data_IF_225188012397
#
_entry.id   IF_225188012397
#
_cell.length_a   1.000
_cell.length_b   1.000
_cell.length_c   1.000
_cell.angle_alpha   90.00
_cell.angle_beta   90.00
_cell.angle_gamma   90.00
#
_symmetry.space_group_name_H-M   'P 1'
#
loop_
_entity.id
_entity.type
_entity.pdbx_description
1 polymer ?
#
# COMPACT_ATOMS: atom_id res chain seq x y z
N UNK A 1 -0.79 -0.99 5.46
CA UNK A 1 -0.28 -0.90 4.79
C UNK A 1 -0.54 -0.78 3.00
N UNK A 2 -1.49 -0.33 2.64
CA UNK A 2 -1.80 -0.39 1.46
C UNK A 2 -1.61 0.43 0.29
N UNK A 3 -1.00 -0.30 -1.07
CA UNK A 3 -0.39 0.17 -2.63
C UNK A 3 -2.37 -0.30 -3.28
N UNK A 4 -2.49 1.35 -3.81
CA UNK A 4 -3.59 1.19 -5.24
C UNK A 4 -3.00 1.53 -6.19
N UNK A 5 -2.75 0.65 -7.13
CA UNK A 5 -2.81 1.24 -8.65
C UNK A 5 -3.64 1.09 -9.79
N UNK A 6 -4.45 2.13 -10.04
CA UNK A 6 -5.31 2.39 -11.23
C UNK A 6 -5.24 2.80 -12.43
N UNK A 7 -4.78 2.81 -13.34
CA UNK A 7 -4.78 4.35 -14.67
C UNK A 7 -5.72 4.29 -15.57
N UNK A 8 -6.02 5.31 -15.45
CA UNK A 8 -7.33 5.46 -17.04
C UNK A 8 -6.61 5.35 -18.02
N UNK A 9 -6.89 4.44 -19.33
CA UNK A 9 -6.42 3.86 -20.43
C UNK A 9 -6.24 4.82 -21.44
N UNK A 10 -5.26 6.09 -21.39
CA UNK A 10 -5.30 5.77 -22.89
C UNK A 10 -3.73 6.35 -23.06
N UNK A 11 -2.90 6.09 -23.40
CA UNK A 11 -1.94 6.91 -24.29
C UNK A 11 -0.19 6.08 -23.33
N UNK A 12 -0.33 4.74 -23.05
CA UNK A 12 1.66 4.24 -23.00
C UNK A 12 1.99 3.75 -23.92
N UNK A 13 2.58 4.07 -24.59
CA UNK A 13 2.93 3.19 -26.14
C UNK A 13 4.62 3.91 -26.27
N UNK A 14 5.27 3.40 -25.95
CA UNK A 14 6.55 3.82 -25.53
C UNK A 14 7.82 3.07 -25.13
N UNK A 15 8.31 1.98 -25.23
CA UNK A 15 9.73 1.35 -24.49
C UNK A 15 10.39 1.98 -23.52
N UNK A 16 10.21 1.25 -22.46
CA UNK A 16 11.09 0.88 -21.50
C UNK A 16 11.98 -0.27 -21.70
N UNK A 17 12.77 -0.11 -22.28
CA UNK A 17 13.56 -1.36 -22.28
C UNK A 17 14.14 -2.34 -21.19
N UNK A 18 13.96 -3.06 -20.88
CA UNK A 18 14.64 -3.80 -19.39
C UNK A 18 15.55 -4.86 -19.25
N UNK A 19 16.80 -4.07 -20.88
CA UNK A 19 17.51 -4.77 -21.10
C UNK A 19 18.41 -4.80 -20.06
N UNK A 20 19.34 -4.25 -19.24
CA UNK A 20 20.07 -3.51 -18.49
C UNK A 20 20.25 -4.75 -17.15
N UNK A 21 18.95 -5.66 -16.43
CA UNK A 21 19.43 -6.11 -15.41
C UNK A 21 19.39 -7.66 -15.67
N UNK A 22 19.20 -7.71 -17.02
CA UNK A 22 19.07 -9.30 -17.01
C UNK A 22 20.21 -9.76 -17.78
N UNK A 23 21.50 -8.86 -18.30
CA UNK A 23 22.44 -8.95 -18.76
C UNK A 23 23.77 -9.48 -17.90
N UNK A 24 23.54 -9.18 -16.67
CA UNK A 24 24.09 -9.19 -15.36
C UNK A 24 24.17 -10.32 -14.53
N UNK A 25 22.77 -10.83 -14.78
CA UNK A 25 22.84 -12.09 -14.30
C UNK A 25 23.05 -13.68 -15.49
N UNK A 26 22.37 -13.17 -16.62
CA UNK A 26 23.01 -14.18 -17.65
C UNK A 26 24.94 -14.54 -17.71
N UNK A 27 25.52 -13.58 -17.88
CA UNK A 27 26.80 -13.70 -17.88
C UNK A 27 27.53 -14.86 -17.08
N UNK A 28 27.37 -14.93 -16.01
CA UNK A 28 27.76 -16.27 -15.18
C UNK A 28 27.29 -17.30 -14.66
N UNK A 29 25.75 -17.11 -15.52
CA UNK A 29 25.08 -18.76 -15.69
C UNK A 29 25.73 -19.03 -17.03
N UNK A 30 25.73 -18.49 -17.80
CA UNK A 30 26.76 -18.32 -19.11
C UNK A 30 27.94 -19.25 -19.45
N UNK A 31 28.91 -18.44 -18.46
CA UNK A 31 29.95 -19.17 -18.23
C UNK A 31 30.11 -20.68 -17.24
N UNK A 32 28.93 -20.71 -16.24
CA UNK A 32 29.20 -21.68 -15.64
C UNK A 32 28.65 -23.29 -16.37
N UNK A 33 27.62 -22.91 -17.32
CA UNK A 33 27.48 -23.93 -17.96
C UNK A 33 28.70 -24.35 -19.51
N UNK A 34 29.04 -23.15 -19.65
CA UNK A 34 29.91 -23.43 -20.39
C UNK A 34 31.25 -24.58 -19.67
N UNK A 35 31.75 -23.70 -18.55
CA UNK A 35 33.06 -24.37 -17.74
C UNK A 35 31.95 -26.23 -17.94
N UNK A 36 31.18 -26.01 -17.30
CA UNK A 36 30.44 -27.77 -17.15
C UNK A 36 30.29 -28.61 -18.25
N UNK A 37 30.36 -28.00 -19.16
CA UNK A 37 30.45 -28.46 -20.68
C UNK A 37 31.74 -29.10 -21.28
N UNK A 38 32.70 -28.11 -20.50
CA UNK A 38 34.32 -28.51 -21.32
C UNK A 38 34.86 -29.43 -20.02
N UNK A 39 34.24 -29.39 -18.97
CA UNK A 39 34.69 -30.59 -17.61
C UNK A 39 33.81 -31.65 -17.68
N UNK A 40 33.18 -32.56 -19.12
CA UNK A 40 32.79 -33.46 -19.27
C UNK A 40 33.69 -34.41 -19.87
N UNK A 41 34.86 -34.01 -20.74
CA UNK A 41 35.52 -35.21 -21.00
C UNK A 41 37.23 -35.50 -20.24
N UNK A 42 36.94 -35.05 -18.90
CA UNK A 42 38.18 -35.61 -18.31
C UNK A 42 37.71 -36.61 -16.49
N UNK A 43 36.59 -37.20 -16.77
CA UNK A 43 36.65 -38.41 -15.78
C UNK A 43 38.45 -38.79 -16.07
N UNK A 44 38.58 -38.84 -14.78
CA UNK A 44 39.74 -40.00 -13.92
C UNK A 44 40.24 -39.81 -12.91
N UNK A 45 40.52 -40.13 -11.91
CA UNK A 45 40.85 -40.40 -10.66
C UNK A 45 41.29 -39.31 -9.49
N UNK A 46 41.06 -39.51 -8.30
CA UNK A 46 41.67 -39.58 -7.61
C UNK A 46 41.21 -39.76 -5.99
N UNK A 47 40.30 -40.80 -5.34
CA UNK A 47 40.48 -41.26 -4.16
C UNK A 47 41.44 -41.22 -3.03
N UNK A 48 41.22 -40.97 -1.65
CA UNK A 48 41.89 -41.11 -0.47
C UNK A 48 43.19 -39.64 -0.82
N UNK A 49 43.02 -38.95 0.10
CA UNK A 49 44.11 -38.78 1.43
C UNK A 49 43.44 -38.37 2.96
N UNK A 50 43.78 -39.26 3.70
CA UNK A 50 43.22 -38.90 5.38
C UNK A 50 44.34 -38.54 5.89
N UNK A 51 44.31 -37.14 6.37
CA UNK A 51 45.40 -36.53 7.68
C UNK A 51 44.63 -36.87 8.81
N UNK A 52 45.28 -37.31 9.69
CA UNK A 52 45.11 -37.52 11.07
C UNK A 52 46.64 -37.08 11.56
N UNK A 53 46.34 -35.60 12.19
CA UNK A 53 47.42 -35.17 12.72
C UNK A 53 46.83 -34.60 14.10
N UNK A 54 47.38 -35.91 15.17
CA UNK A 54 47.34 -35.43 16.19
C UNK A 54 48.86 -34.88 16.92
N UNK A 55 49.04 -33.35 17.66
CA UNK A 55 49.49 -33.09 18.05
C UNK A 55 49.72 -33.26 19.75
N UNK A 56 50.95 -34.19 19.99
CA UNK A 56 51.02 -34.13 21.50
C UNK A 56 51.80 -33.17 21.93
N UNK A 57 51.52 -32.31 23.20
CA UNK A 57 51.23 -31.51 23.93
C UNK A 57 53.14 -31.22 24.40
N UNK A 58 53.49 -30.24 24.62
CA UNK A 58 54.23 -29.60 25.99
C UNK A 58 53.00 -29.24 26.59
N UNK A 59 52.46 -30.34 27.27
CA UNK A 59 51.34 -30.92 28.53
C UNK A 59 50.15 -29.47 28.49
N UNK A 60 49.28 -29.46 27.89
CA UNK A 60 48.06 -29.07 28.23
C UNK A 60 46.80 -29.36 26.95
N UNK A 61 45.84 -30.15 27.15
CA UNK A 61 44.38 -30.12 26.46
C UNK A 61 43.89 -29.57 26.61
N UNK A 62 42.89 -28.53 25.45
CA UNK A 62 41.84 -27.95 25.59
C UNK A 62 41.14 -28.24 24.46
N UNK A 63 40.63 -29.16 24.55
CA UNK A 63 39.03 -29.73 23.82
C UNK A 63 38.13 -28.28 23.48
N UNK A 64 38.19 -28.10 22.10
CA UNK A 64 37.07 -27.38 21.19
C UNK A 64 36.42 -28.24 20.63
N UNK A 65 34.97 -28.22 21.04
CA UNK A 65 33.65 -29.50 20.58
C UNK A 65 33.56 -28.58 18.80
N UNK A 66 32.84 -29.50 17.90
CA UNK A 66 33.01 -29.48 16.32
C UNK A 66 31.59 -28.23 16.43
N UNK A 67 31.75 -27.17 16.38
CA UNK A 67 30.59 -27.00 16.34
C UNK A 67 30.97 -26.01 14.67
N UNK A 68 31.24 -26.51 13.43
CA UNK A 68 31.47 -25.93 12.18
C UNK A 68 30.16 -25.71 11.66
N UNK A 69 29.24 -24.71 11.47
CA UNK A 69 28.05 -24.47 10.91
C UNK A 69 27.65 -24.82 9.67
N UNK A 70 26.01 -25.26 9.22
CA UNK A 70 26.61 -25.53 7.40
C UNK A 70 26.18 -24.13 6.96
N UNK A 71 26.57 -23.32 7.04
CA UNK A 71 26.56 -21.82 6.23
C UNK A 71 28.14 -22.06 5.57
N UNK A 72 29.13 -22.54 6.35
CA UNK A 72 30.45 -23.23 5.61
C UNK A 72 30.44 -24.07 4.36
N UNK A 73 29.73 -25.01 4.20
CA UNK A 73 29.23 -25.43 2.91
C UNK A 73 28.81 -25.25 1.68
N UNK A 74 27.69 -24.19 1.96
CA UNK A 74 26.90 -23.14 1.30
C UNK A 74 27.98 -22.35 0.30
N UNK A 75 28.68 -21.70 1.25
CA UNK A 75 29.64 -20.95 0.88
C UNK A 75 30.81 -21.72 -0.28
N UNK A 76 30.95 -22.25 -0.20
CA UNK A 76 32.25 -23.22 -0.84
C UNK A 76 31.65 -23.59 -1.92
N UNK A 77 30.52 -23.95 -2.31
CA UNK A 77 29.64 -24.44 -3.13
C UNK A 77 29.53 -23.69 -4.04
N UNK A 78 29.34 -22.28 -3.84
CA UNK A 78 28.78 -21.09 -4.96
C UNK A 78 30.22 -20.60 -6.38
N UNK A 79 29.75 -21.08 -7.21
CA UNK A 79 29.92 -20.23 -8.59
C UNK A 79 31.33 -19.04 -7.72
N UNK A 80 32.14 -18.96 -8.12
CA UNK A 80 33.00 -17.64 -7.89
C UNK A 80 32.79 -16.47 -8.20
N UNK A 81 32.10 -16.26 -9.12
CA UNK A 81 31.85 -15.48 -9.66
C UNK A 81 30.17 -14.71 -9.37
N UNK A 82 29.38 -15.74 -8.70
CA UNK A 82 28.45 -15.09 -7.85
C UNK A 82 29.07 -14.79 -6.25
N UNK A 83 29.80 -15.52 -5.79
CA UNK A 83 30.50 -14.44 -4.19
C UNK A 83 30.94 -13.37 -4.75
N UNK A 84 31.77 -13.38 -5.95
CA UNK A 84 32.34 -12.18 -5.97
C UNK A 84 31.15 -10.74 -6.32
N UNK A 85 30.36 -11.32 -7.27
CA UNK A 85 29.20 -10.20 -7.48
C UNK A 85 28.40 -9.94 -6.48
N UNK A 86 28.13 -10.82 -5.40
CA UNK A 86 27.70 -10.56 -4.30
C UNK A 86 28.44 -9.88 -2.95
N UNK A 87 29.79 -10.05 -3.30
CA UNK A 87 30.80 -9.22 -2.20
C UNK A 87 30.55 -8.12 -2.56
N UNK A 88 31.10 -7.69 -3.96
CA UNK A 88 30.88 -6.52 -4.82
C UNK A 88 30.11 -5.83 -4.39
N UNK A 89 28.53 -6.31 -4.64
CA UNK A 89 27.31 -5.47 -4.28
C UNK A 89 27.26 -4.88 -2.88
N UNK A 90 27.49 -5.50 -1.55
CA UNK A 90 27.40 -5.70 -0.25
C UNK A 90 28.61 -4.44 -0.17
N UNK A 91 29.73 -4.44 -0.68
CA UNK A 91 30.80 -3.75 -1.06
C UNK A 91 30.17 -2.26 -1.11
N UNK A 92 29.78 -2.29 -2.57
CA UNK A 92 29.26 -1.34 -3.00
C UNK A 92 27.94 -0.24 -2.01
N UNK A 93 26.48 -1.48 -1.71
CA UNK A 93 26.07 -0.87 -1.19
C UNK A 93 25.72 -0.43 0.18
N UNK A 94 26.59 -0.53 0.93
CA UNK A 94 26.97 -0.17 2.68
C UNK A 94 27.45 1.23 2.68
N UNK A 95 28.68 1.18 1.63
CA UNK A 95 29.10 2.88 1.23
C UNK A 95 28.22 3.77 0.65
N UNK A 96 26.68 3.49 -0.32
CA UNK A 96 25.94 4.12 -0.91
C UNK A 96 25.02 4.37 0.80
N UNK A 97 24.22 3.57 1.10
CA UNK A 97 23.52 3.80 2.23
C UNK A 97 24.39 4.60 3.44
N UNK A 98 25.59 4.62 3.55
CA UNK A 98 26.17 5.64 4.43
C UNK A 98 26.40 6.58 3.75
N UNK A 99 26.22 6.53 2.87
CA UNK A 99 26.93 7.98 1.77
C UNK A 99 24.95 8.92 1.69
N UNK A 100 23.76 8.46 1.57
CA UNK A 100 23.04 8.85 1.68
C UNK A 100 22.20 9.48 2.83
N UNK A 101 23.01 8.18 3.95
CA UNK A 101 22.28 9.22 5.54
C UNK A 101 23.00 10.12 5.93
N UNK A 102 24.64 10.55 5.54
CA UNK A 102 25.28 11.54 5.38
C UNK A 102 24.71 12.88 4.39
N UNK A 103 24.63 12.54 3.42
CA UNK A 103 24.12 13.42 2.78
C UNK A 103 22.56 13.99 3.36
N UNK A 104 21.70 13.03 3.88
CA UNK A 104 20.95 13.94 4.92
C UNK A 104 21.21 14.76 5.76
N UNK A 105 21.64 14.51 6.95
CA UNK A 105 22.71 14.70 7.70
C UNK A 105 23.22 15.69 7.13
N UNK A 106 24.03 16.01 6.57
CA UNK A 106 24.84 16.94 6.76
C UNK A 106 23.73 18.20 5.65
N UNK A 107 22.59 17.82 5.13
CA UNK A 107 21.46 18.37 4.39
C UNK A 107 20.88 19.31 5.75
N UNK A 108 20.26 18.20 6.84
CA UNK A 108 19.61 19.18 7.93
C UNK A 108 20.58 19.72 8.70
N UNK A 109 22.36 19.39 9.02
CA UNK A 109 23.17 19.73 10.04
C UNK A 109 23.29 22.02 9.15
N UNK A 110 23.41 21.44 7.46
CA UNK A 110 23.39 22.96 7.08
C UNK A 110 21.85 23.82 6.78
N UNK A 111 21.00 23.50 7.31
CA UNK A 111 19.87 24.14 7.05
C UNK A 111 19.50 24.80 8.58
N UNK A 112 20.17 25.18 9.62
CA UNK A 112 20.59 26.18 10.15
C UNK A 112 21.16 27.42 9.59
N UNK A 113 22.38 27.27 9.01
CA UNK A 113 22.97 28.16 8.25
C UNK A 113 22.40 29.16 7.27
N UNK A 114 21.58 27.66 6.24
CA UNK A 114 20.86 28.43 5.32
C UNK A 114 19.77 29.00 5.52
N UNK A 115 18.86 28.89 6.85
CA UNK A 115 18.08 29.58 7.59
C UNK A 115 18.84 31.06 7.93
N UNK A 116 20.32 31.33 8.99
CA UNK A 116 20.47 32.23 9.09
C UNK A 116 20.86 33.02 8.32
N UNK A 117 21.62 32.64 6.91
CA UNK A 117 22.26 33.45 6.11
C UNK A 117 20.32 33.79 5.16
N UNK A 118 19.36 33.12 5.87
CA UNK A 118 17.94 33.87 4.58
C UNK A 118 18.32 33.20 2.94
N UNK A 119 19.11 32.40 2.73
CA UNK A 119 19.62 31.79 1.31
C UNK A 119 18.23 31.52 0.74
N UNK A 120 17.49 30.42 1.83
CA UNK A 120 16.13 30.77 0.73
C UNK A 120 14.92 31.59 1.06
N UNK A 121 15.68 33.02 0.56
CA UNK A 121 14.63 33.91 0.26
C UNK A 121 13.68 33.90 -0.76
N UNK A 122 13.07 33.49 -0.60
CA UNK A 122 11.54 33.32 -1.93
C UNK A 122 11.96 34.72 -2.66
N UNK A 123 12.36 34.85 -3.99
CA UNK A 123 12.33 36.72 -4.95
C UNK A 123 11.08 37.05 -4.61
N UNK A 124 10.42 38.08 -4.29
CA UNK A 124 9.45 38.60 -4.68
C UNK A 124 8.24 38.62 -5.41
N UNK A 125 8.26 37.98 -6.97
CA UNK A 125 7.79 37.22 -7.66
C UNK A 125 7.08 36.09 -6.92
N UNK A 126 7.93 35.50 -6.67
CA UNK A 126 7.42 33.33 -6.47
C UNK A 126 6.78 33.92 -4.71
N UNK A 127 7.67 35.12 -3.98
CA UNK A 127 6.82 35.46 -3.21
C UNK A 127 5.27 35.63 -3.14
N UNK A 128 4.33 36.20 -4.05
CA UNK A 128 2.96 36.68 -4.76
C UNK A 128 2.69 35.36 -4.89
N UNK A 129 2.96 34.23 -6.02
CA UNK A 129 2.66 33.24 -6.34
C UNK A 129 2.48 32.58 -4.98
N UNK A 130 3.22 32.35 -4.16
CA UNK A 130 3.12 31.71 -3.29
C UNK A 130 1.93 32.08 -2.15
N UNK A 131 1.71 33.22 -1.90
CA UNK A 131 0.35 34.06 -1.39
C UNK A 131 -0.86 33.83 -2.53
N UNK A 132 -0.86 33.90 -3.31
CA UNK A 132 -1.94 33.62 -4.50
C UNK A 132 -2.16 32.25 -4.41
N UNK A 133 -1.55 31.01 -4.34
CA UNK A 133 -1.81 29.85 -3.99
C UNK A 133 -2.27 30.09 -2.45
N UNK A 134 -1.99 30.50 -1.63
CA UNK A 134 -2.33 30.56 -0.06
C UNK A 134 -3.76 31.07 -0.43
N UNK A 135 -4.17 32.19 -1.14
CA UNK A 135 -5.62 32.81 -0.95
C UNK A 135 -6.61 31.67 -1.34
N UNK A 136 -5.66 30.69 -2.86
CA UNK A 136 -6.99 29.71 -3.53
C UNK A 136 -7.24 28.82 -2.43
N UNK A 137 -6.19 28.40 -1.92
CA UNK A 137 -6.94 27.58 -0.34
C UNK A 137 -7.42 28.24 0.76
N UNK A 138 -7.80 29.50 0.28
CA UNK A 138 -8.94 30.53 1.37
C UNK A 138 -7.98 30.40 3.10
N UNK A 139 -6.57 30.29 3.00
CA UNK A 139 -6.24 30.72 4.12
C UNK A 139 -6.41 31.71 5.04
N UNK A 140 -6.27 32.12 6.43
CA UNK A 140 -6.57 33.45 6.57
C UNK A 140 -5.23 34.30 6.69
N UNK A 141 -5.02 35.26 6.38
CA UNK A 141 -3.83 36.31 6.29
C UNK A 141 -2.73 35.76 5.79
N UNK A 142 -2.79 35.36 4.26
CA UNK A 142 -1.88 34.46 3.96
C UNK A 142 0.00 34.76 3.76
N UNK A 143 -0.40 36.32 3.62
CA UNK A 143 1.11 36.94 4.03
C UNK A 143 1.77 36.95 5.27
N UNK A 144 1.01 36.34 6.37
CA UNK A 144 1.58 36.18 7.50
C UNK A 144 2.19 34.86 7.52
N UNK A 145 1.02 33.87 6.94
CA UNK A 145 1.39 32.22 7.29
C UNK A 145 2.37 31.79 6.49
N UNK A 146 2.71 32.50 4.94
CA UNK A 146 4.53 32.55 4.66
C UNK A 146 5.73 32.77 5.56
N UNK A 147 5.32 33.22 6.48
CA UNK A 147 6.18 32.99 7.85
C UNK A 147 6.28 32.53 9.03
N UNK A 148 4.90 32.06 9.15
CA UNK A 148 4.74 30.67 9.99
C UNK A 148 5.20 29.43 9.96
N UNK A 149 5.96 29.19 11.03
CA UNK A 149 6.13 27.39 11.43
C UNK A 149 5.28 26.74 11.27
N UNK A 150 4.99 25.65 10.89
CA UNK A 150 3.81 24.47 10.76
C UNK A 150 2.76 24.40 12.28
N UNK A 151 4.20 24.32 13.22
CA UNK A 151 3.40 24.20 14.69
C UNK A 151 3.01 25.55 14.87
N UNK A 152 2.68 26.50 14.35
CA UNK A 152 2.18 27.89 14.86
C UNK A 152 0.26 28.03 13.98
N UNK A 153 0.54 26.58 12.98
CA UNK A 153 -0.91 26.70 12.48
C UNK A 153 -2.03 25.51 12.76
N UNK A 154 -3.06 25.89 12.87
CA UNK A 154 -3.99 24.99 13.56
C UNK A 154 -4.11 23.81 12.52
N UNK A 155 -4.89 22.47 12.78
CA UNK A 155 -5.18 21.20 12.06
C UNK A 155 -5.36 22.06 10.46
N UNK A 156 -6.52 22.34 10.70
CA UNK A 156 -6.80 23.06 9.56
C UNK A 156 -6.31 23.89 8.71
N UNK A 157 -5.68 24.90 8.72
CA UNK A 157 -4.66 25.36 7.99
C UNK A 157 -3.35 24.79 8.00
N UNK A 158 -3.22 23.54 8.55
CA UNK A 158 -1.60 22.65 7.99
C UNK A 158 -2.16 21.75 6.83
N UNK A 159 -3.67 21.14 6.55
CA UNK A 159 -4.03 20.89 5.70
C UNK A 159 -4.38 21.67 4.36
N UNK A 160 -4.76 22.86 4.44
CA UNK A 160 -4.70 24.27 3.65
C UNK A 160 -3.76 24.10 3.07
N UNK A 161 -2.39 24.16 3.94
CA UNK A 161 -0.92 23.91 3.15
C UNK A 161 -0.63 22.79 2.63
N UNK A 162 -0.77 21.96 2.70
CA UNK A 162 -0.58 20.40 2.47
C UNK A 162 -1.21 20.59 1.04
N UNK A 163 -2.67 20.68 0.54
CA UNK A 163 -3.36 21.07 -0.24
C UNK A 163 -2.93 21.90 -1.56
N UNK A 164 -2.74 23.19 -0.67
CA UNK A 164 -1.97 24.09 -1.85
C UNK A 164 -0.22 23.59 -2.33
N UNK A 165 0.45 23.08 -1.25
CA UNK A 165 1.49 22.74 -2.10
C UNK A 165 1.33 21.43 -3.16
N UNK A 166 0.22 20.80 -3.13
CA UNK A 166 -0.30 19.77 -4.19
C UNK A 166 -0.85 19.95 -5.25
N UNK A 167 -1.46 21.40 -5.24
CA UNK A 167 -1.96 21.65 -6.24
C UNK A 167 -1.51 23.01 -7.15
N UNK A 168 -0.07 23.00 -6.49
CA UNK A 168 0.68 24.06 -6.86
C UNK A 168 1.74 23.94 -8.27
N UNK A 169 1.45 22.95 -8.53
CA UNK A 169 2.26 22.07 -9.82
C UNK A 169 0.73 22.05 -10.71
N UNK A 170 -0.21 22.53 -10.16
CA UNK A 170 -1.28 21.86 -11.27
C UNK A 170 -1.74 20.97 -11.77
N UNK A 171 -1.66 19.94 -11.15
CA UNK A 171 -1.76 18.26 -10.96
C UNK A 171 -3.09 17.59 -11.74
N UNK A 172 -2.61 16.86 -12.84
CA UNK A 172 -4.00 16.49 -13.91
C UNK A 172 -4.19 15.35 -13.26
N UNK A 173 -4.52 15.02 -11.49
CA UNK A 173 -4.37 13.86 -11.17
C UNK A 173 -3.98 14.33 -9.83
N UNK A 174 -4.69 14.53 -8.25
CA UNK A 174 -4.51 14.21 -7.16
C UNK A 174 -5.06 13.11 -6.53
N UNK A 175 -3.81 12.50 -6.01
CA UNK A 175 -4.50 11.69 -4.74
C UNK A 175 -4.21 11.84 -3.41
N UNK A 176 -5.46 11.51 -2.94
CA UNK A 176 -5.51 12.07 -1.64
C UNK A 176 -5.46 10.81 -0.43
N UNK A 177 -4.95 10.37 0.22
CA UNK A 177 -4.81 9.41 0.81
C UNK A 177 -5.33 9.85 2.36
N UNK A 178 -6.58 9.12 2.57
CA UNK A 178 -6.84 9.64 3.96
C UNK A 178 -6.56 11.31 4.54
N UNK A 179 -7.41 12.07 3.11
CA UNK A 179 -6.96 13.74 3.37
C UNK A 179 -7.56 14.50 5.08
N UNK A 180 -9.07 13.73 5.52
CA UNK A 180 -9.52 14.77 6.63
C UNK A 180 -9.37 13.60 7.87
N UNK A 181 -8.60 12.87 8.00
CA UNK A 181 -8.09 12.44 9.09
C UNK A 181 -7.49 13.26 10.05
N UNK A 182 -8.00 12.72 11.13
CA UNK A 182 -7.46 13.96 12.20
C UNK A 182 -8.28 15.17 12.64
N UNK A 183 -9.24 15.48 10.76
CA UNK A 183 -9.55 16.62 11.52
C UNK A 183 -11.00 16.58 12.38
N UNK A 184 -11.44 17.89 13.08
CA UNK A 184 -12.83 17.86 13.72
C UNK A 184 -14.17 17.49 11.81
N UNK A 185 -14.86 17.30 12.59
CA UNK A 185 -16.16 16.90 11.22
C UNK A 185 -16.61 18.67 10.45
N UNK A 186 -16.69 19.61 11.28
CA UNK A 186 -16.59 20.78 10.50
C UNK A 186 -15.67 21.27 9.53
N UNK A 187 -14.37 20.63 10.05
CA UNK A 187 -13.04 21.14 9.31
C UNK A 187 -12.69 20.22 8.27
N UNK A 188 -13.54 19.30 8.61
CA UNK A 188 -13.72 18.03 6.86
C UNK A 188 -14.39 18.76 6.06
N UNK A 189 -15.68 19.05 6.30
CA UNK A 189 -16.51 19.38 5.65
C UNK A 189 -15.82 20.99 4.77
N UNK A 190 -15.49 21.27 5.42
CA UNK A 190 -14.56 22.81 4.40
C UNK A 190 -13.56 22.16 3.33
N UNK A 191 -12.79 21.50 3.73
CA UNK A 191 -11.76 20.86 3.04
C UNK A 191 -12.34 20.08 1.89
N UNK A 192 -13.42 19.14 2.43
CA UNK A 192 -13.97 18.98 1.06
C UNK A 192 -14.17 19.48 -0.06
N UNK A 193 -15.39 20.62 0.37
CA UNK A 193 -15.24 21.32 -0.38
C UNK A 193 -14.43 22.55 -1.13
N UNK A 194 -13.36 23.03 -0.28
CA UNK A 194 -12.15 23.18 -0.94
C UNK A 194 -11.98 22.37 -2.20
N UNK A 195 -11.24 21.58 -1.84
CA UNK A 195 -11.09 20.22 -2.68
C UNK A 195 -11.87 20.07 -4.25
N UNK A 196 -13.13 19.81 -3.78
CA UNK A 196 -14.28 20.22 -4.90
C UNK A 196 -14.09 21.38 -6.04
N UNK A 197 -14.12 22.75 -5.12
CA UNK A 197 -13.80 23.51 -6.10
C UNK A 197 -12.75 23.70 -6.79
N UNK A 198 -11.67 23.15 -6.20
CA UNK A 198 -10.32 23.54 -6.41
C UNK A 198 -10.28 22.16 -7.81
N UNK A 199 -10.85 21.30 -7.84
CA UNK A 199 -10.95 20.07 -9.02
C UNK A 199 -11.75 20.60 -10.04
N UNK A 200 -12.83 21.30 -9.72
CA UNK A 200 -13.72 22.00 -10.95
C UNK A 200 -13.23 23.00 -11.59
N UNK A 201 -12.49 23.96 -10.58
CA UNK A 201 -11.90 25.18 -11.42
C UNK A 201 -10.71 24.69 -11.97
N UNK A 202 -9.47 23.76 -11.85
CA UNK A 202 -8.38 23.35 -12.28
C UNK A 202 -8.56 22.13 -13.01
N UNK A 203 -9.28 21.96 -13.81
CA UNK A 203 -10.02 20.69 -14.16
C UNK A 203 -8.68 19.29 -14.06
N UNK A 204 -8.67 19.52 -12.15
CA UNK A 204 -7.55 18.03 -11.93
C UNK A 204 -8.51 17.23 -11.12
N UNK A 205 -8.39 15.82 -11.95
CA UNK A 205 -8.72 14.45 -11.53
C UNK A 205 -8.68 14.37 -9.87
N UNK A 206 -9.54 13.75 -8.97
CA UNK A 206 -9.17 13.23 -7.59
C UNK A 206 -9.38 11.93 -7.38
N UNK A 207 -8.38 11.25 -6.56
CA UNK A 207 -8.37 9.77 -6.48
C UNK A 207 -8.07 10.01 -4.69
N UNK A 208 -9.71 9.88 -3.96
CA UNK A 208 -9.29 9.94 -2.97
C UNK A 208 -9.77 8.36 -2.53
N UNK A 209 -9.04 8.06 -1.48
CA UNK A 209 -8.80 7.32 -0.33
C UNK A 209 -9.09 7.09 0.83
N UNK A 210 -10.62 6.77 1.21
CA UNK A 210 -10.65 6.85 2.76
C UNK A 210 -12.24 5.30 2.96
N UNK A 211 -11.99 5.33 4.28
CA UNK A 211 -12.91 4.60 4.78
C UNK A 211 -14.22 4.94 5.23
N UNK A 212 -14.05 6.56 5.38
CA UNK A 212 -15.50 7.14 5.53
C UNK A 212 -16.31 7.13 4.39
N UNK A 213 -18.02 6.58 4.50
CA UNK A 213 -18.39 6.55 3.55
C UNK A 213 -19.56 7.64 3.38
N UNK A 214 -19.50 8.66 4.32
CA UNK A 214 -19.91 9.70 4.15
C UNK A 214 -19.04 10.85 3.15
N UNK A 215 -17.90 10.49 3.48
CA UNK A 215 -17.08 11.71 2.88
C UNK A 215 -17.09 11.50 1.11
N UNK A 216 -17.13 9.73 1.13
CA UNK A 216 -17.41 9.27 -0.13
C UNK A 216 -18.78 9.74 -1.04
N UNK A 217 -19.80 9.96 -0.04
CA UNK A 217 -21.07 10.20 -0.77
C UNK A 217 -21.17 11.71 -1.07
N UNK A 218 -19.89 12.38 -0.33
CA UNK A 218 -20.15 14.15 -0.73
C UNK A 218 -19.14 14.03 -1.69
N UNK A 219 -18.33 13.75 -2.47
CA UNK A 219 -16.81 14.47 -2.94
C UNK A 219 -17.17 13.34 -4.46
N UNK A 220 -17.64 11.75 -3.95
CA UNK A 220 -17.10 11.12 -5.47
C UNK A 220 -18.07 10.66 -6.34
N UNK A 221 -17.86 11.00 -7.80
CA UNK A 221 -18.72 10.48 -8.71
C UNK A 221 -18.73 8.65 -8.84
N UNK A 222 -17.62 7.68 -8.39
CA UNK A 222 -17.35 6.31 -8.59
C UNK A 222 -17.06 6.16 -7.52
N UNK A 223 -16.46 4.67 -7.12
CA UNK A 223 -16.45 4.15 -5.61
C UNK A 223 -16.09 2.95 -6.27
N UNK A 224 -14.69 2.57 -5.92
CA UNK A 224 -14.09 1.03 -5.59
C UNK A 224 -13.76 0.59 -4.25
N UNK A 225 -14.93 -0.18 -4.20
CA UNK A 225 -14.47 -1.19 -3.00
C UNK A 225 -13.47 -1.98 -2.86
N UNK A 226 -12.40 -2.00 -1.38
CA UNK A 226 -11.59 -3.08 -1.29
C UNK A 226 -11.85 -3.87 -0.12
N UNK A 227 -11.16 -4.60 -0.10
CA UNK A 227 -11.42 -5.90 1.75
C UNK A 227 -9.90 -6.75 0.93
N UNK A 228 -9.02 -6.81 2.10
CA UNK A 228 -8.14 -7.25 2.18
C UNK A 228 -6.83 -7.50 0.94
N UNK A 229 -6.72 -6.40 0.16
CA UNK A 229 -5.72 -6.07 -0.52
C UNK A 229 -6.21 -6.39 -1.74
N UNK A 230 -8.08 -6.74 -2.17
CA UNK A 230 -8.36 -7.15 -3.20
C UNK A 230 -9.36 -6.04 -3.61
N UNK A 231 -10.18 -5.60 -4.79
CA UNK A 231 -11.15 -5.04 -5.35
C UNK A 231 -11.73 -6.09 -5.19
N UNK A 232 -13.29 -5.44 -4.91
CA UNK A 232 -14.57 -6.36 -4.47
C UNK A 232 -15.31 -5.97 -5.90
N UNK A 233 -15.66 -4.46 -4.99
CA UNK A 233 -17.16 -3.81 -6.12
C UNK A 233 -16.50 -2.73 -6.84
N UNK A 234 -16.84 -2.18 -7.80
CA UNK A 234 -16.84 -0.91 -8.54
C UNK A 234 -17.82 -0.75 -9.39
N UNK A 235 -17.79 0.94 -9.16
CA UNK A 235 -19.26 1.24 -10.14
C UNK A 235 -19.76 2.77 -9.64
N UNK A 236 -20.51 2.95 -10.20
CA UNK A 236 -20.98 4.69 -10.16
C UNK A 236 -21.06 4.70 -8.11
N UNK A 237 -21.09 6.03 -8.09
CA UNK A 237 -21.91 6.52 -6.45
C UNK A 237 -22.96 5.37 -6.28
N UNK A 238 -24.18 5.87 -7.29
CA UNK A 238 -25.20 5.54 -6.78
C UNK A 238 -25.35 3.68 -6.74
N UNK A 239 -24.40 3.38 -7.58
CA UNK A 239 -24.65 2.11 -8.01
C UNK A 239 -23.94 1.11 -6.89
N UNK A 240 -23.31 1.38 -6.13
CA UNK A 240 -22.07 1.08 -5.18
C UNK A 240 -23.18 1.40 -3.48
N UNK A 241 -23.89 2.90 -3.38
CA UNK A 241 -23.97 3.06 -2.15
C UNK A 241 -25.87 2.62 -1.99
N UNK A 242 -26.38 2.17 -3.35
CA UNK A 242 -27.62 2.60 -3.05
C UNK A 242 -28.20 0.75 -3.27
N UNK A 243 -27.23 0.40 -4.25
CA UNK A 243 -27.69 -1.13 -4.55
C UNK A 243 -26.14 -1.96 -4.37
N UNK A 244 -25.65 -2.14 -3.77
CA UNK A 244 -24.68 -2.94 -3.70
C UNK A 244 -24.64 -4.07 -3.85
N UNK A 245 -23.70 -4.86 -4.59
CA UNK A 245 -23.56 -6.51 -4.56
C UNK A 245 -23.04 -7.55 -4.37
N UNK A 246 -22.06 -6.89 -3.49
CA UNK A 246 -20.70 -7.42 -3.17
C UNK A 246 -21.66 -8.03 -1.55
N UNK A 247 -21.90 -8.98 -0.57
CA UNK A 247 -21.80 -9.34 0.74
C UNK A 247 -21.13 -7.95 1.74
N UNK A 248 -20.08 -7.94 1.09
CA UNK A 248 -19.27 -7.18 2.24
C UNK A 248 -19.91 -5.48 1.94
N UNK A 249 -19.88 -5.53 0.52
CA UNK A 249 -20.13 -3.97 0.64
C UNK A 249 -22.07 -3.59 1.55
N UNK A 250 -22.51 -4.75 1.07
CA UNK A 250 -23.77 -4.58 2.33
C UNK A 250 -23.78 -4.59 3.15
N UNK A 251 -22.57 -5.52 4.04
CA UNK A 251 -22.47 -5.24 5.46
C UNK A 251 -22.36 -4.06 5.88
N UNK A 252 -21.06 -3.48 5.37
CA UNK A 252 -20.48 -2.62 5.46
C UNK A 252 -21.41 -0.95 5.59
N UNK A 253 -22.64 -1.05 4.37
CA UNK A 253 -23.16 -0.17 4.06
C UNK A 253 -24.23 -0.42 5.77
N UNK A 254 -24.82 -1.60 6.26
CA UNK A 254 -25.38 -1.86 6.78
C UNK A 254 -24.91 -1.57 8.65
N UNK A 255 -23.43 -1.49 8.79
CA UNK A 255 -22.78 -1.20 10.08
C UNK A 255 -22.81 0.27 10.38
N UNK A 256 -23.46 0.94 8.99
CA UNK A 256 -23.62 2.56 9.93
C UNK A 256 -24.73 2.87 10.39
N UNK A 257 -24.73 2.82 11.63
CA UNK A 257 -25.57 3.48 12.44
C UNK A 257 -26.42 5.05 11.28
N UNK A 258 -27.75 4.18 11.10
CA UNK A 258 -28.81 5.58 10.82
C UNK A 258 -29.31 6.02 11.83
N UNK A 259 -29.72 7.13 11.94
CA UNK A 259 -30.54 8.17 12.80
C UNK A 259 -31.94 8.06 12.44
N UNK A 260 -32.85 6.80 12.26
CA UNK A 260 -34.20 6.95 11.79
C UNK A 260 -34.75 7.46 13.17
N UNK A 261 -35.66 8.70 12.86
CA UNK A 261 -36.98 9.03 13.35
C UNK A 261 -38.10 8.45 13.42
N UNK A 262 -38.24 6.71 14.19
CA UNK A 262 -39.72 6.82 14.43
C UNK A 262 -40.05 5.36 14.22
N UNK A 263 -39.07 4.71 13.46
CA UNK A 263 -39.49 2.88 12.74
C UNK A 263 -38.92 2.11 13.47
N UNK A 264 -38.60 1.49 14.51
CA UNK A 264 -37.82 0.08 15.06
C UNK A 264 -36.65 0.54 15.08
N UNK A 265 -36.51 0.83 16.02
CA UNK A 265 -34.88 0.77 16.95
C UNK A 265 -34.66 -0.40 16.94
N UNK A 266 -33.73 -0.68 16.24
CA UNK A 266 -33.29 -2.18 16.21
C UNK A 266 -31.91 -1.98 17.26
N UNK A 267 -32.68 -3.02 18.61
CA UNK A 267 -31.80 -3.08 19.59
C UNK A 267 -29.91 -3.46 19.38
N UNK A 268 -29.80 -3.94 18.74
CA UNK A 268 -28.02 -4.00 18.13
C UNK A 268 -27.82 -3.67 16.98
N UNK A 269 -26.84 -2.95 16.48
CA UNK A 269 -26.08 -2.58 15.36
C UNK A 269 -25.72 -3.96 14.58
N UNK A 270 -26.16 -4.00 13.27
CA UNK A 270 -25.66 -4.99 12.30
C UNK A 270 -24.19 -5.00 12.24
N UNK A 271 -23.46 -6.03 12.75
CA UNK A 271 -21.84 -6.42 12.48
C UNK A 271 -21.56 -7.45 11.46
N UNK A 272 -20.54 -7.15 10.78
CA UNK A 272 -19.61 -8.10 10.15
C UNK A 272 -19.26 -9.30 11.00
N UNK A 273 -19.24 -10.59 11.28
CA UNK A 273 -18.62 -11.23 12.23
C UNK A 273 -17.16 -11.47 11.93
N UNK A 274 -16.36 -11.81 12.63
CA UNK A 274 -14.93 -12.38 12.65
C UNK A 274 -13.81 -11.43 12.31
N UNK A 275 -12.73 -11.61 12.25
CA UNK A 275 -11.34 -10.69 11.99
C UNK A 275 -11.60 -10.39 10.47
N UNK A 276 -10.85 -9.37 10.06
CA UNK A 276 -10.48 -9.38 8.86
C UNK A 276 -9.01 -9.74 8.31
N UNK A 277 -8.85 -11.15 7.78
CA UNK A 277 -7.85 -11.18 7.32
C UNK A 277 -6.40 -10.57 7.03
N UNK A 278 -5.10 -11.41 7.38
CA UNK A 278 -4.14 -10.40 6.58
C UNK A 278 -3.81 -10.12 5.07
N UNK A 279 -3.98 -9.27 4.76
CA UNK A 279 -3.63 -9.22 3.18
C UNK A 279 -2.64 -9.74 2.76
N UNK A 280 -1.57 -10.16 3.54
CA UNK A 280 -0.24 -11.07 3.08
C UNK A 280 -0.30 -12.38 3.05
N UNK A 281 -1.42 -13.12 4.05
CA UNK A 281 -1.97 -14.50 3.80
C UNK A 281 -1.78 -15.23 2.27
N UNK A 282 -1.84 -16.54 2.38
CA UNK A 282 -2.21 -16.92 0.91
C UNK A 282 -3.41 -17.02 0.84
N UNK A 283 -4.37 -16.93 -0.31
CA UNK A 283 -5.59 -17.23 -0.36
C UNK A 283 -6.20 -18.29 -1.67
N UNK A 284 -6.93 -19.46 -1.66
CA UNK A 284 -6.91 -20.13 -2.67
C UNK A 284 -8.32 -19.74 -3.28
N UNK A 285 -9.18 -19.08 -2.64
CA UNK A 285 -10.55 -18.45 -3.25
C UNK A 285 -10.94 -17.25 -2.77
N UNK A 286 -11.89 -17.06 -2.73
CA UNK A 286 -12.95 -15.61 -1.98
C UNK A 286 -12.03 -15.21 -0.66
N UNK A 287 -11.57 -13.71 -0.69
CA UNK A 287 -10.89 -13.30 0.96
C UNK A 287 -11.83 -13.21 1.75
N UNK A 288 -12.99 -12.62 1.36
CA UNK A 288 -14.08 -12.61 2.27
C UNK A 288 -15.01 -14.02 2.77
N UNK A 289 -14.85 -14.79 1.94
CA UNK A 289 -15.31 -16.37 2.44
C UNK A 289 -15.49 -16.56 4.12
N UNK A 290 -14.34 -16.29 4.74
CA UNK A 290 -14.06 -16.63 6.32
C UNK A 290 -15.52 -15.64 7.15
N UNK A 291 -16.13 -14.86 6.66
CA UNK A 291 -17.03 -13.89 7.55
C UNK A 291 -18.00 -13.50 6.01
N UNK A 292 -18.68 -14.67 5.29
CA UNK A 292 -19.05 -14.71 4.77
C UNK A 292 -20.92 -15.23 4.73
N UNK A 293 -21.69 -15.18 5.14
CA UNK A 293 -22.85 -16.04 5.03
C UNK A 293 -23.42 -17.32 4.26
N UNK A 294 -22.74 -15.96 3.04
CA UNK A 294 -23.03 -17.10 1.59
C UNK A 294 -21.87 -18.15 1.10
N UNK A 295 -21.14 -18.33 1.59
CA UNK A 295 -19.76 -18.89 2.02
C UNK A 295 -19.80 -20.43 1.30
N UNK A 296 -19.59 -20.78 0.31
CA UNK A 296 -19.33 -22.46 -0.33
C UNK A 296 -18.10 -22.59 -0.29
N UNK A 297 -18.04 -24.63 -0.94
CA UNK A 297 -16.99 -24.67 -1.14
C UNK A 297 -15.77 -23.96 -2.50
N UNK A 298 -17.07 -23.33 -3.63
CA UNK A 298 -16.58 -22.69 -4.51
C UNK A 298 -16.04 -21.56 -4.03
N UNK A 299 -16.27 -20.82 -2.98
CA UNK A 299 -15.51 -19.55 -2.36
C UNK A 299 -14.62 -19.80 -1.54
N UNK A 300 -14.32 -21.06 -1.42
CA UNK A 300 -12.99 -21.35 -0.12
C UNK A 300 -11.84 -21.43 -1.73
N UNK A 301 -12.22 -22.77 -2.43
CA UNK A 301 -11.71 -23.38 -3.63
C UNK A 301 -11.09 -22.32 -4.76
N UNK A 302 -11.86 -21.07 -5.33
CA UNK A 302 -11.58 -20.42 -6.31
C UNK A 302 -11.68 -19.11 -6.32
N UNK A 303 -10.91 -17.54 -6.83
CA UNK A 303 -11.37 -16.36 -6.27
C UNK A 303 -12.39 -16.44 -6.80
N UNK A 304 -13.24 -15.37 -7.15
CA UNK A 304 -14.60 -15.29 -7.60
C UNK A 304 -13.77 -13.88 -8.72
N UNK A 305 -14.31 -14.30 -9.93
CA UNK A 305 -14.15 -12.95 -11.27
C UNK A 305 -14.44 -12.06 -10.72
N UNK A 306 -13.58 -10.69 -11.47
CA UNK A 306 -14.64 -9.66 -11.24
C UNK A 306 -16.02 -9.34 -12.36
N UNK A 307 -17.40 -9.76 -12.27
CA UNK A 307 -18.56 -9.84 -13.39
C UNK A 307 -18.92 -8.58 -13.28
N UNK A 308 -18.91 -8.00 -14.60
CA UNK A 308 -20.36 -7.09 -14.64
C UNK A 308 -21.59 -7.41 -14.87
N UNK A 309 -22.37 -6.41 -13.04
CA UNK A 309 -23.76 -6.99 -13.09
C UNK A 309 -24.86 -5.53 -13.39
N UNK A 310 -23.97 -4.99 -13.67
CA UNK A 310 -25.01 -3.91 -14.70
C UNK A 310 -24.06 -2.80 -15.08
N UNK A 311 -24.08 -2.14 -16.52
CA UNK A 311 -23.37 -1.47 -17.53
C UNK A 311 -22.34 -0.93 -15.95
N UNK A 312 -21.15 -0.76 -16.27
CA UNK A 312 -19.97 -0.06 -15.49
C UNK A 312 -20.14 -0.83 -13.81
N UNK A 313 -21.24 -1.39 -13.36
CA UNK A 313 -20.92 -1.97 -11.97
C UNK A 313 -20.38 -3.79 -12.14
N UNK A 314 -19.36 -3.68 -11.57
CA UNK A 314 -18.72 -4.51 -11.35
C UNK A 314 -18.45 -5.31 -10.03
N UNK A 315 -18.73 -6.16 -9.81
CA UNK A 315 -18.83 -7.32 -8.50
C UNK A 315 -17.88 -8.67 -8.61
N UNK A 316 -16.93 -8.85 -7.98
CA UNK A 316 -16.12 -10.49 -7.11
C UNK A 316 -17.36 -10.77 -6.31
N UNK A 317 -18.36 -11.26 -6.74
CA UNK A 317 -18.48 -12.77 -5.76
C UNK A 317 -19.18 -13.90 -6.86
N UNK A 318 -19.15 -15.32 -6.28
CA UNK A 318 -19.84 -15.84 -6.88
C UNK A 318 -21.53 -16.52 -6.48
N UNK A 319 -21.78 -15.73 -5.70
CA UNK A 319 -23.34 -15.33 -5.59
C UNK A 319 -23.70 -14.10 -5.93
N UNK A 320 -23.66 -13.70 -6.80
CA UNK A 320 -24.24 -12.15 -7.42
C UNK A 320 -26.11 -12.04 -7.23
N UNK A 321 -26.00 -13.16 -7.90
CA UNK A 321 -27.76 -13.37 -7.91
C UNK A 321 -28.58 -13.37 -6.62
N UNK A 322 -27.68 -14.06 -5.40
CA UNK A 322 -28.60 -13.76 -4.12
C UNK A 322 -28.28 -11.98 -3.64
N UNK A 323 -27.49 -12.05 -3.82
CA UNK A 323 -27.48 -10.43 -3.54
C UNK A 323 -28.02 -9.11 -3.97
N UNK A 324 -29.40 -10.22 -4.61
CA UNK A 324 -30.10 -8.67 -5.45
C UNK A 324 -30.66 -7.89 -4.72
N UNK A 325 -31.54 -8.61 -3.59
CA UNK A 325 -31.76 -7.78 -2.07
C UNK A 325 -31.48 -7.77 -1.13
N UNK A 326 -30.76 -6.95 -0.81
CA UNK A 326 -30.50 -6.23 0.16
C UNK A 326 -30.77 -6.53 1.60
N UNK A 327 -32.20 -6.85 1.58
CA UNK A 327 -32.51 -7.53 3.19
C UNK A 327 -32.28 -8.41 3.95
N UNK A 328 -32.23 -9.64 2.36
CA UNK A 328 -32.53 -11.03 2.73
C UNK A 328 -30.64 -11.18 2.84
N UNK A 329 -29.83 -10.45 2.31
CA UNK A 329 -28.37 -10.68 3.03
C UNK A 329 -28.00 -9.72 3.91
N UNK A 330 -28.70 -8.94 4.54
CA UNK A 330 -29.04 -8.58 6.14
C UNK A 330 -29.30 -9.71 7.11
N UNK A 331 -30.39 -10.03 6.65
CA UNK A 331 -30.97 -11.58 7.58
C UNK A 331 -30.53 -12.66 7.99
N UNK A 332 -29.31 -13.10 6.79
CA UNK A 332 -28.43 -13.74 6.76
C UNK A 332 -27.12 -13.23 7.32
N UNK A 333 -26.43 -11.53 7.46
CA UNK A 333 -25.70 -11.85 8.54
C UNK A 333 -26.48 -11.57 10.04
N UNK A 334 -27.23 -11.15 10.24
CA UNK A 334 -28.22 -11.25 11.40
C UNK A 334 -28.13 -12.78 11.97
N UNK A 335 -28.47 -13.97 11.20
CA UNK A 335 -28.19 -15.18 11.55
C UNK A 335 -27.01 -15.10 11.83
N UNK A 336 -26.07 -15.35 10.93
CA UNK A 336 -24.59 -15.63 11.08
C UNK A 336 -23.90 -15.17 12.38
N UNK A 337 -24.20 -13.52 12.56
CA UNK A 337 -23.63 -13.18 13.69
C UNK A 337 -23.88 -13.99 15.35
N UNK A 338 -25.39 -14.72 14.96
CA UNK A 338 -25.90 -14.73 16.31
C UNK A 338 -25.22 -16.19 16.26
N UNK A 339 -25.20 -17.34 15.23
CA UNK A 339 -24.09 -18.09 15.52
C UNK A 339 -22.94 -17.80 15.58
N UNK A 340 -22.23 -16.85 15.56
CA UNK A 340 -20.69 -16.04 15.30
C UNK A 340 -20.43 -16.43 16.88
N UNK A 341 -21.51 -15.73 17.89
CA UNK A 341 -21.58 -15.31 19.53
C UNK A 341 -21.62 -16.45 19.70
N UNK A 342 -22.67 -17.46 19.82
CA UNK A 342 -23.10 -19.10 19.96
C UNK A 342 -21.49 -19.86 20.28
N UNK A 343 -20.66 -19.45 19.42
CA UNK A 343 -19.48 -20.60 19.38
C UNK A 343 -18.33 -19.60 20.19
N UNK A 344 -18.45 -18.55 20.40
CA UNK A 344 -17.33 -18.25 21.59
C UNK A 344 -16.15 -17.62 21.39
N UNK A 345 -16.25 -17.44 19.84
CA UNK A 345 -14.77 -17.22 19.40
C UNK A 345 -15.16 -15.29 19.20
N UNK A 346 -15.05 -14.86 20.64
CA UNK A 346 -14.33 -13.49 20.70
C UNK A 346 -13.20 -13.23 20.96
#
# INVERSE_FOLDING_TARGET
LTFVIIAHRTGFAGDLKIYSFGLILLIPLFEYIRSRMLNSDSENDFNHISFQESAEIGGESIGVSPIIHPAYFLLSSMPLGVAASLIIFLMLWMPFSALMGMLVICTLLALPAIMLQDYLRLDPAHRRQVVEILEDVQIPNPTAVVKMYPHELSGGMRQRVMIAMMMACEPKLLIADEPTTALDVTIQAQILKLMRNLRDEKGTAILLITHDLGVIAELCDAVTVMYAGSVVETGSLEQVLSRPRMPYSIGLLHSIPRITTGLAERETLPIIPGQVPDPNQHFDGCRFHPRCPFANEKCISTPPPMVEIEPGHFAACHHTDRTKVVSDVQDAFDVFAAEYEHAGVA
#
